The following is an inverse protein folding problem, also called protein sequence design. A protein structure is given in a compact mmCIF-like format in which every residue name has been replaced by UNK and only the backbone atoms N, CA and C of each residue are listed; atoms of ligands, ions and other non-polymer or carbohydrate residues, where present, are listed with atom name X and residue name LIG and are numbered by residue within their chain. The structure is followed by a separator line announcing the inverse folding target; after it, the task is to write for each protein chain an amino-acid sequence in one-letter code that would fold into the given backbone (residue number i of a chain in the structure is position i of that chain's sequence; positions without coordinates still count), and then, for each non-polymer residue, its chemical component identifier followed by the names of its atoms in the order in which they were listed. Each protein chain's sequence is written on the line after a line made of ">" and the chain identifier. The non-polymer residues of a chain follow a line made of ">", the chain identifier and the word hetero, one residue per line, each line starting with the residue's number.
data_IF_151301023128
#
_entry.id   IF_151301023128
#
_cell.length_a   1.000
_cell.length_b   1.000
_cell.length_c   1.000
_cell.angle_alpha   90.00
_cell.angle_beta   90.00
_cell.angle_gamma   90.00
#
_symmetry.space_group_name_H-M   'P 1'
#
loop_
_entity.id
_entity.type
_entity.pdbx_description
1 polymer ?
#
# COMPACT_ATOMS: atom_id res chain seq x y z
N UNK A 1 -14.60 9.63 -18.37
CA UNK A 1 -14.78 8.25 -17.86
C UNK A 1 -13.64 8.46 -17.08
N UNK A 2 -13.68 8.12 -15.56
CA UNK A 2 -12.15 8.34 -15.11
C UNK A 2 -11.30 6.79 -15.65
N UNK A 3 -9.93 6.98 -15.89
CA UNK A 3 -9.44 5.61 -16.44
C UNK A 3 -9.08 4.50 -15.68
N UNK A 4 -9.27 3.50 -14.76
CA UNK A 4 -8.86 2.49 -14.19
C UNK A 4 -7.34 2.67 -14.07
N UNK A 5 -6.75 3.09 -13.08
CA UNK A 5 -5.31 2.94 -13.09
C UNK A 5 -5.06 1.69 -12.85
N UNK A 6 -4.93 0.38 -13.54
CA UNK A 6 -4.43 -1.02 -12.93
C UNK A 6 -3.38 -1.07 -12.29
N UNK A 7 -3.14 -1.42 -11.25
CA UNK A 7 -1.92 -1.90 -9.81
C UNK A 7 -1.43 -3.33 -10.04
N UNK A 8 -0.47 -3.83 -9.73
CA UNK A 8 -0.54 -5.07 -9.60
C UNK A 8 -1.03 -6.03 -8.77
N UNK A 9 -1.40 -4.86 -8.31
CA UNK A 9 -2.38 -5.62 -7.24
C UNK A 9 -4.30 -5.60 -7.55
N UNK A 10 -4.46 -5.45 -8.77
CA UNK A 10 -5.75 -5.11 -8.99
C UNK A 10 -6.25 -3.51 -9.65
N UNK A 11 -7.43 -3.27 -9.69
CA UNK A 11 -7.91 -1.59 -9.77
C UNK A 11 -7.46 -0.85 -8.51
N UNK A 12 -6.88 0.28 -8.93
CA UNK A 12 -6.08 0.94 -7.81
C UNK A 12 -7.14 1.78 -6.70
N UNK A 13 -8.39 1.83 -6.91
CA UNK A 13 -9.76 1.94 -6.79
C UNK A 13 -10.26 1.18 -5.77
N UNK A 14 -10.28 -0.17 -5.79
CA UNK A 14 -10.70 -0.59 -5.09
C UNK A 14 -9.39 -1.49 -3.92
N UNK A 15 -8.10 -1.55 -4.54
CA UNK A 15 -7.03 -1.18 -3.69
C UNK A 15 -7.07 -0.57 -2.49
N UNK A 16 -6.97 0.65 -2.83
CA UNK A 16 -7.42 1.73 -1.97
C UNK A 16 -8.71 2.36 -0.96
N UNK A 17 -9.61 1.45 -1.52
CA UNK A 17 -10.84 1.38 -0.67
C UNK A 17 -10.93 0.00 0.20
N UNK A 18 -10.01 -1.05 -0.14
CA UNK A 18 -9.58 -2.21 0.48
C UNK A 18 -8.52 -1.09 1.98
N UNK A 19 -7.75 -0.85 1.53
CA UNK A 19 -6.68 0.04 2.46
C UNK A 19 -7.25 0.88 3.48
N UNK A 20 -8.02 1.60 2.80
CA UNK A 20 -8.49 2.41 3.64
C UNK A 20 -9.43 2.16 4.97
N UNK A 21 -10.42 0.91 4.23
CA UNK A 21 -11.37 -0.20 5.24
C UNK A 21 -10.49 -1.09 6.39
N UNK A 22 -8.98 -0.72 6.10
CA UNK A 22 -8.12 -1.46 6.89
C UNK A 22 -7.67 -0.72 7.88
N UNK A 23 -7.57 0.89 7.97
CA UNK A 23 -7.22 1.83 8.47
C UNK A 23 -5.62 2.40 7.97
N UNK A 24 -5.27 2.22 6.73
CA UNK A 24 -4.05 2.14 5.58
C UNK A 24 -4.60 3.66 5.16
N UNK A 25 -3.44 4.71 4.97
CA UNK A 25 -3.83 5.69 4.21
C UNK A 25 -3.34 4.76 2.50
N UNK A 26 -3.88 5.33 1.58
CA UNK A 26 -3.37 5.03 -0.19
C UNK A 26 -2.39 5.48 -0.07
N UNK A 27 -2.21 6.68 -0.03
CA UNK A 27 -1.24 7.88 0.21
C UNK A 27 0.14 7.64 0.39
N UNK A 28 -0.01 6.59 1.82
CA UNK A 28 1.22 6.31 2.18
C UNK A 28 1.80 5.11 1.54
N UNK A 29 1.06 4.44 0.80
CA UNK A 29 1.61 3.12 0.05
C UNK A 29 1.75 3.50 -1.26
N UNK A 30 3.26 2.73 -1.48
CA UNK A 30 3.46 2.69 -2.98
C UNK A 30 2.77 1.85 -3.78
N UNK A 31 2.05 2.38 -4.64
CA UNK A 31 0.61 1.55 -5.57
C UNK A 31 1.78 0.61 -6.43
N UNK A 32 3.10 0.23 -6.12
CA UNK A 32 3.82 -0.53 -6.66
C UNK A 32 4.73 -1.54 -6.37
N UNK A 33 4.97 -0.98 -4.65
CA UNK A 33 5.48 -1.68 -4.04
C UNK A 33 4.71 -3.08 -3.51
N UNK A 34 5.11 -4.08 -2.83
CA UNK A 34 4.15 -5.34 -2.25
C UNK A 34 3.61 -5.19 -1.44
N UNK A 35 2.34 -5.29 -1.45
CA UNK A 35 1.15 -5.71 -0.28
C UNK A 35 1.32 -6.95 0.16
N UNK A 36 1.54 -7.45 1.11
CA UNK A 36 1.35 -8.96 1.75
C UNK A 36 0.77 -9.12 2.99
N UNK A 37 -0.04 -10.34 3.30
CA UNK A 37 -0.81 -10.29 3.99
C UNK A 37 -0.03 -11.53 5.05
N UNK A 38 0.06 -11.23 6.29
CA UNK A 38 0.24 -12.68 6.71
C UNK A 38 -0.55 -12.35 8.32
N UNK A 39 -1.51 -13.74 8.48
CA UNK A 39 -2.32 -14.05 9.06
C UNK A 39 -3.51 -13.07 9.70
N UNK A 40 -3.34 -11.95 10.68
CA UNK A 40 -4.20 -10.76 10.68
C UNK A 40 -3.43 -9.33 10.35
N UNK A 41 -2.30 -9.71 9.39
CA UNK A 41 -1.60 -8.39 9.60
C UNK A 41 -1.90 -8.04 7.54
N UNK A 42 -1.42 -6.77 7.81
CA UNK A 42 -1.32 -6.60 6.28
C UNK A 42 0.27 -5.78 5.98
N UNK A 43 0.73 -6.25 5.74
CA UNK A 43 2.57 -5.72 5.30
C UNK A 43 2.64 -4.94 4.68
N UNK A 44 3.13 -3.88 4.24
CA UNK A 44 3.58 -2.84 3.21
C UNK A 44 4.72 -2.14 3.73
N UNK A 45 5.48 -1.45 2.38
CA UNK A 45 6.44 -0.50 2.39
C UNK A 45 5.39 0.90 2.57
N UNK A 46 5.65 1.62 3.74
CA UNK A 46 5.32 2.67 3.97
C UNK A 46 6.07 4.15 3.58
N UNK A 47 5.76 5.16 2.52
CA UNK A 47 6.34 6.13 2.00
C UNK A 47 6.64 6.81 3.10
N UNK A 48 8.08 7.60 3.24
CA UNK A 48 8.36 8.55 4.36
C UNK A 48 8.16 9.96 4.04
N UNK A 49 7.56 10.53 4.75
CA UNK A 49 7.08 11.91 4.38
C UNK A 49 7.83 12.92 5.69
N UNK A 50 8.55 14.08 5.22
CA UNK A 50 8.82 14.98 6.30
C UNK A 50 7.29 15.55 7.08
N UNK A 51 8.04 16.57 7.92
CA UNK A 51 6.60 17.34 8.42
C UNK A 51 5.55 18.12 8.27
N UNK A 52 6.12 18.66 6.58
CA UNK A 52 5.28 19.27 5.54
C UNK A 52 4.95 18.69 4.44
N UNK A 53 4.95 17.17 4.47
CA UNK A 53 4.08 16.36 4.17
C UNK A 53 5.31 15.96 2.18
N UNK A 54 5.90 16.28 2.64
CA UNK A 54 7.16 16.17 1.60
C UNK A 54 7.75 14.83 1.38
N UNK A 55 7.87 13.98 0.39
CA UNK A 55 8.49 12.51 0.67
C UNK A 55 10.07 12.83 0.69
N UNK A 56 10.49 12.31 1.42
CA UNK A 56 11.74 11.81 1.84
C UNK A 56 12.32 11.29 0.45
N UNK A 57 13.69 11.01 -0.20
CA UNK A 57 14.38 10.31 -1.23
C UNK A 57 14.97 9.57 -0.05
N UNK A 58 15.62 8.52 -0.39
CA UNK A 58 16.40 7.18 -0.22
C UNK A 58 17.55 7.84 -0.44
N UNK A 59 18.52 7.77 0.42
CA UNK A 59 20.07 7.79 0.38
C UNK A 59 20.69 7.41 -0.52
N UNK A 60 21.06 7.53 -1.85
CA UNK A 60 21.92 6.73 -2.71
C UNK A 60 21.15 5.92 -4.12
N UNK A 61 19.87 6.23 -3.88
CA UNK A 61 18.82 6.44 -4.78
C UNK A 61 18.14 7.51 -5.24
N UNK A 62 17.36 7.51 -6.52
CA UNK A 62 16.71 8.30 -6.56
C UNK A 62 15.24 8.09 -6.51
N UNK A 63 15.13 7.14 -5.37
CA UNK A 63 13.69 6.39 -5.22
C UNK A 63 13.33 7.28 -4.04
N UNK A 64 12.20 7.21 -4.02
CA UNK A 64 11.09 7.61 -2.72
C UNK A 64 11.67 6.47 -1.35
N UNK A 65 12.15 7.15 -0.63
CA UNK A 65 12.20 6.60 1.26
C UNK A 65 11.06 5.84 1.66
N UNK A 66 11.44 4.52 1.64
CA UNK A 66 10.23 3.68 2.19
C UNK A 66 10.57 3.27 3.70
N UNK A 67 9.43 2.36 4.40
CA UNK A 67 9.31 1.91 5.85
C UNK A 67 8.86 0.96 5.59
N UNK A 68 8.77 -0.32 6.35
CA UNK A 68 8.27 -1.66 6.48
C UNK A 68 7.54 -0.85 7.58
N UNK A 69 5.62 -1.30 7.01
CA UNK A 69 5.09 -0.92 8.21
C UNK A 69 3.76 -2.14 8.04
N UNK A 70 3.17 -2.16 9.03
CA UNK A 70 1.83 -3.21 9.20
C UNK A 70 0.70 -2.51 10.04
N UNK A 71 -0.42 -3.35 9.35
CA UNK A 71 -1.74 -2.76 9.81
C UNK A 71 -2.00 -3.76 10.32
N UNK A 72 -3.63 -3.62 11.31
CA UNK A 72 -4.39 -5.36 11.42
C UNK A 72 -5.50 -5.37 9.87
N UNK A 73 -5.62 -6.32 9.77
CA UNK A 73 -6.22 -7.01 8.32
C UNK A 73 -7.94 -7.16 9.15
N UNK A 74 -8.84 -6.05 8.86
CA UNK A 74 -10.28 -5.91 9.47
C UNK A 74 -11.21 -6.57 8.87
N UNK A 75 -10.41 -6.53 7.00
CA UNK A 75 -11.61 -6.94 6.03
C UNK A 75 -10.90 -7.37 4.94
N UNK A 76 -11.17 -8.82 4.41
CA UNK A 76 -10.62 -9.02 3.82
C UNK A 76 -10.30 -8.65 2.44
N UNK A 77 -9.13 -8.83 1.41
CA UNK A 77 -9.19 -8.23 0.11
C UNK A 77 -10.30 -8.74 -0.67
N UNK A 78 -10.85 -7.86 -1.66
CA UNK A 78 -12.29 -8.29 -2.10
C UNK A 78 -11.64 -9.38 -3.51
N UNK A 79 -12.04 -9.79 -4.37
CA UNK A 79 -11.63 -10.65 -5.18
C UNK A 79 -10.93 -10.50 -6.65
N UNK A 80 -11.14 -8.64 -6.77
CA UNK A 80 -10.54 -7.82 -7.89
C UNK A 80 -8.88 -7.56 -6.89
N UNK A 81 -8.63 -7.84 -5.46
CA UNK A 81 -7.69 -7.42 -5.24
C UNK A 81 -7.11 -8.36 -4.82
N UNK A 82 -5.43 -8.65 -5.54
CA UNK A 82 -4.60 -9.12 -5.19
C UNK A 82 -3.17 -9.08 -4.65
N UNK A 83 -3.30 -9.97 -2.79
CA UNK A 83 -2.00 -9.68 -2.25
C UNK A 83 -1.41 -11.42 -1.98
N UNK A 84 -0.29 -10.65 -1.69
CA UNK A 84 0.62 -12.33 -1.46
C UNK A 84 0.10 -12.53 -0.06
N UNK A 85 -0.21 -14.01 0.40
CA UNK A 85 -0.16 -14.42 1.46
C UNK A 85 0.72 -14.93 1.57
N UNK A 86 1.59 -15.24 2.75
CA UNK A 86 2.60 -14.96 3.56
C UNK A 86 2.38 -16.35 4.10
N UNK A 87 2.63 -17.43 4.57
CA UNK A 87 2.20 -18.75 4.84
C UNK A 87 2.67 -18.65 6.08
#
# INVERSE_FOLDING_TARGET
>A
MAKLVETPFGPRDAVAAWLRANGVDPSDVPIEGPITITRDRIHYDAMLCNGTGHRYVAPGTDDVATAPRWAVLKVAPPANVQVTALA
#
